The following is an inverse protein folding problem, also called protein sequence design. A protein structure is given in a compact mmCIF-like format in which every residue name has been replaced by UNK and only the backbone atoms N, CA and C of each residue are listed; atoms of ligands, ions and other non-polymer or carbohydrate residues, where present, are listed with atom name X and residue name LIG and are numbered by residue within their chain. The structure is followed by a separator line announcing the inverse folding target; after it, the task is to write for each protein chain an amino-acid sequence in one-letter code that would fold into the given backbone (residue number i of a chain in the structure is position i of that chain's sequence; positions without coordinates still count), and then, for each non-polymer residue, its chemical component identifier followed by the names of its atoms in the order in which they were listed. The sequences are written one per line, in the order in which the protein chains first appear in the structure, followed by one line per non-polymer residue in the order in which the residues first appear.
data_IF_734874392056
#
_entry.id   IF_734874392056
#
_cell.length_a   1.000
_cell.length_b   1.000
_cell.length_c   1.000
_cell.angle_alpha   90.00
_cell.angle_beta   90.00
_cell.angle_gamma   90.00
#
_symmetry.space_group_name_H-M   'P 1'
#
loop_
_entity.id
_entity.type
_entity.pdbx_description
1 polymer ?
#
# COMPACT_ATOMS: atom_id res chain seq x y z
N UNK A 1 2.80 -1.85 -23.99
CA UNK A 1 3.08 -1.39 -22.63
C UNK A 1 1.84 -1.59 -22.06
N UNK A 2 2.76 -1.58 -20.38
CA UNK A 2 1.91 -1.96 -19.42
C UNK A 2 1.78 -0.77 -18.21
N UNK A 3 1.04 -0.45 -17.69
CA UNK A 3 0.66 0.31 -16.73
C UNK A 3 1.06 -0.18 -15.18
N UNK A 4 1.50 0.41 -14.18
CA UNK A 4 1.51 0.57 -13.08
C UNK A 4 0.32 1.19 -11.95
N UNK A 5 -0.46 1.23 -11.59
CA UNK A 5 -1.24 1.61 -10.52
C UNK A 5 -0.84 1.38 -9.25
N UNK A 6 -0.74 2.62 -8.73
CA UNK A 6 0.56 2.32 -7.40
C UNK A 6 -0.54 2.90 -5.77
N UNK A 7 -1.05 2.53 -4.95
CA UNK A 7 -2.13 2.59 -4.07
C UNK A 7 -1.55 2.86 -2.53
N UNK A 8 -1.16 4.14 -1.68
CA UNK A 8 -0.21 4.61 -0.61
C UNK A 8 -0.88 4.33 0.91
N UNK A 9 -0.10 3.80 1.61
CA UNK A 9 -0.98 3.42 2.43
C UNK A 9 -1.94 5.17 3.74
N UNK A 10 -2.38 4.95 4.82
CA UNK A 10 -2.90 5.82 5.60
C UNK A 10 -1.95 6.61 5.87
N UNK A 11 -2.69 8.13 5.49
CA UNK A 11 -1.49 9.12 6.03
C UNK A 11 -0.68 9.39 4.99
N UNK A 12 -0.61 8.77 3.85
CA UNK A 12 0.63 8.59 2.87
C UNK A 12 0.48 9.88 1.97
N UNK A 13 0.88 9.39 0.71
CA UNK A 13 0.45 9.80 -0.60
C UNK A 13 1.24 9.24 -2.00
N UNK A 14 1.15 9.80 -3.26
CA UNK A 14 2.05 8.82 -4.30
C UNK A 14 3.08 9.25 -4.27
N UNK A 15 4.00 9.83 -3.41
CA UNK A 15 5.20 10.39 -2.77
C UNK A 15 5.97 9.20 -2.29
N UNK A 16 5.62 8.19 -1.72
CA UNK A 16 5.80 7.18 -1.35
C UNK A 16 6.33 6.23 -2.01
N UNK A 17 5.99 6.15 -3.40
CA UNK A 17 6.77 5.50 -4.60
C UNK A 17 7.45 6.23 -5.13
N UNK A 18 7.70 7.53 -4.89
CA UNK A 18 9.24 8.04 -5.36
C UNK A 18 10.57 7.30 -5.97
N UNK A 19 11.00 6.03 -4.40
CA UNK A 19 12.23 5.34 -4.89
C UNK A 19 11.74 3.95 -5.75
N UNK A 20 10.60 3.77 -6.27
CA UNK A 20 10.19 2.81 -6.99
C UNK A 20 9.47 3.14 -8.01
N UNK A 21 9.37 4.20 -9.20
CA UNK A 21 9.49 4.70 -9.90
C UNK A 21 10.08 4.96 -10.99
N UNK A 22 11.09 5.20 -10.74
CA UNK A 22 12.32 5.31 -12.09
C UNK A 22 12.51 3.75 -12.18
N UNK A 23 12.58 2.77 -11.29
CA UNK A 23 12.58 1.24 -11.54
C UNK A 23 11.64 0.69 -12.74
N UNK A 24 10.46 0.97 -12.48
CA UNK A 24 9.57 0.98 -13.66
C UNK A 24 9.34 1.70 -14.84
N UNK A 25 9.56 2.83 -14.42
CA UNK A 25 9.59 3.65 -15.69
C UNK A 25 10.86 3.28 -16.93
N UNK A 26 11.89 3.32 -16.44
CA UNK A 26 13.45 2.60 -17.14
C UNK A 26 13.04 1.04 -17.75
N UNK A 27 11.95 0.52 -17.31
CA UNK A 27 11.29 -1.00 -17.75
C UNK A 27 10.41 -0.94 -19.11
N UNK A 28 9.70 0.95 -19.10
CA UNK A 28 8.89 0.75 -20.23
C UNK A 28 7.79 1.02 -19.79
N UNK A 29 7.29 0.81 -18.19
CA UNK A 29 6.04 1.08 -17.79
C UNK A 29 5.31 2.50 -17.40
N UNK A 30 4.05 2.92 -17.79
CA UNK A 30 3.72 4.04 -17.05
C UNK A 30 3.30 3.83 -15.71
N UNK A 31 4.06 5.09 -14.50
CA UNK A 31 3.81 3.94 -13.22
C UNK A 31 2.70 5.71 -12.61
N UNK A 32 1.68 5.40 -11.98
CA UNK A 32 0.58 6.13 -11.65
C UNK A 32 0.89 5.98 -10.40
N UNK A 33 1.09 7.01 -9.58
CA UNK A 33 1.14 6.61 -8.33
C UNK A 33 0.64 8.37 -7.49
N UNK A 34 -0.80 8.62 -7.35
CA UNK A 34 -1.51 9.93 -7.23
C UNK A 34 -1.89 9.99 -5.77
N UNK A 35 -2.12 10.70 -5.00
CA UNK A 35 -2.73 10.97 -3.85
C UNK A 35 -4.48 10.52 -3.39
N UNK A 36 -4.70 9.84 -3.08
CA UNK A 36 -6.46 9.68 -2.27
C UNK A 36 -6.50 10.90 -1.97
N UNK A 37 -8.00 11.43 -2.05
CA UNK A 37 -8.30 12.80 -2.11
C UNK A 37 -9.57 12.43 -1.09
N UNK A 38 -9.61 13.48 -0.30
CA UNK A 38 -10.87 13.50 0.65
C UNK A 38 -12.08 13.84 -0.64
N UNK A 39 -13.13 13.08 0.14
CA UNK A 39 -14.48 13.72 -0.33
C UNK A 39 -15.21 14.62 -0.50
N UNK A 40 -15.93 15.05 -1.22
CA UNK A 40 -16.41 16.25 -1.68
C UNK A 40 -16.91 17.38 -0.37
N UNK A 41 -17.19 16.16 0.90
CA UNK A 41 -18.21 16.94 2.07
C UNK A 41 -17.11 16.58 3.27
N UNK A 42 -15.50 16.52 2.94
CA UNK A 42 -14.38 16.45 3.83
C UNK A 42 -13.45 15.56 3.97
N UNK A 43 -12.91 15.05 4.95
CA UNK A 43 -11.95 14.47 5.12
C UNK A 43 -12.71 13.29 5.93
N UNK A 44 -13.36 14.01 6.87
CA UNK A 44 -14.05 13.48 8.45
C UNK A 44 -15.27 12.14 7.96
N UNK A 45 -16.01 13.00 6.29
CA UNK A 45 -16.71 12.64 5.71
C UNK A 45 -16.60 10.65 4.91
N UNK A 46 -15.61 11.22 4.94
CA UNK A 46 -14.79 10.29 3.52
C UNK A 46 -15.08 8.60 3.69
N UNK A 47 -15.20 8.00 3.16
CA UNK A 47 -15.48 6.67 3.13
C UNK A 47 -14.56 5.85 2.41
N UNK A 48 -14.55 4.37 2.50
CA UNK A 48 -13.56 3.59 1.39
C UNK A 48 -13.54 3.30 -0.16
N UNK A 49 -15.22 3.67 0.13
CA UNK A 49 -16.20 3.67 -1.25
C UNK A 49 -15.26 5.07 -2.33
N UNK A 50 -15.35 6.42 -1.31
CA UNK A 50 -14.38 7.17 -2.63
C UNK A 50 -13.54 7.24 -3.00
N UNK A 51 -12.51 6.38 -1.99
CA UNK A 51 -11.23 5.95 -2.16
C UNK A 51 -11.15 4.64 -3.31
N UNK A 52 -12.01 3.70 -3.59
CA UNK A 52 -12.39 2.83 -4.29
C UNK A 52 -12.64 3.26 -6.21
N UNK A 53 -13.04 4.53 -5.84
CA UNK A 53 -14.22 5.43 -6.66
C UNK A 53 -12.53 5.84 -7.53
N UNK A 54 -11.69 6.53 -6.70
CA UNK A 54 -10.64 7.04 -7.17
C UNK A 54 -9.47 6.28 -7.98
N UNK A 55 -9.60 5.44 -7.20
CA UNK A 55 -8.62 4.41 -7.43
C UNK A 55 -8.53 3.69 -9.40
N UNK A 56 -10.08 3.48 -9.15
CA UNK A 56 -10.68 3.17 -10.62
C UNK A 56 -10.22 3.80 -11.45
N UNK A 57 -10.58 5.13 -11.08
CA UNK A 57 -10.42 6.60 -12.29
C UNK A 57 -8.79 6.80 -12.49
N UNK A 58 -7.83 6.06 -12.06
CA UNK A 58 -6.66 5.99 -11.96
C UNK A 58 -6.42 4.94 -13.46
N UNK A 59 -7.09 4.14 -13.65
CA UNK A 59 -6.82 2.60 -14.35
C UNK A 59 -7.28 2.85 -15.51
N UNK A 60 -6.10 3.34 -16.33
CA UNK A 60 -6.56 2.98 -18.15
C UNK A 60 -7.10 1.92 -18.61
N UNK A 61 -8.25 2.39 -19.62
CA UNK A 61 -9.01 1.41 -20.27
C UNK A 61 -7.93 -0.03 -20.82
N UNK A 62 -8.21 -0.99 -21.11
CA UNK A 62 -7.33 -1.85 -22.10
C UNK A 62 -6.02 -1.93 -22.02
N UNK A 63 -5.52 -1.90 -20.84
CA UNK A 63 -3.66 -1.48 -21.03
C UNK A 63 -3.45 -2.40 -19.89
N UNK A 64 -2.57 -3.14 -19.92
CA UNK A 64 -1.63 -4.51 -18.87
C UNK A 64 -1.75 -3.89 -17.54
N UNK A 65 -2.31 -3.95 -16.78
CA UNK A 65 -2.28 -3.09 -15.32
C UNK A 65 -1.45 -3.96 -14.45
N UNK A 66 -0.61 -3.48 -13.54
CA UNK A 66 0.33 -4.17 -12.53
C UNK A 66 -0.53 -3.19 -11.40
N UNK A 67 -1.05 -3.57 -10.44
CA UNK A 67 -1.82 -3.22 -9.11
C UNK A 67 -0.95 -3.70 -8.12
N UNK A 68 -0.53 -2.22 -7.52
CA UNK A 68 0.41 -2.04 -6.03
C UNK A 68 0.11 -1.52 -5.34
N UNK A 69 -0.05 -2.03 -3.46
CA UNK A 69 -1.03 -1.61 -2.75
C UNK A 69 -0.10 -1.33 -1.39
N UNK A 70 0.00 -0.28 -0.50
CA UNK A 70 0.98 -0.78 0.54
C UNK A 70 0.02 -0.55 1.81
N UNK A 71 0.15 -1.04 2.87
CA UNK A 71 -0.55 -0.83 4.32
C UNK A 71 -2.36 -0.80 4.05
N UNK A 72 -2.96 0.34 4.15
CA UNK A 72 -4.59 0.34 3.62
C UNK A 72 -4.35 0.54 2.31
N UNK A 73 -3.40 1.03 1.69
CA UNK A 73 -3.80 0.50 0.18
C UNK A 73 -3.76 -0.95 -0.43
N UNK A 74 -2.97 -1.63 -0.10
CA UNK A 74 -3.17 -3.15 -0.43
C UNK A 74 -4.05 -3.57 -0.14
N UNK A 75 -5.18 -3.02 1.15
CA UNK A 75 -6.30 -3.82 0.81
C UNK A 75 -7.59 -3.14 0.47
N UNK A 76 -7.25 -1.65 0.28
CA UNK A 76 -7.91 -1.13 -0.93
C UNK A 76 -7.65 -1.94 -2.36
N UNK A 77 -6.19 -2.24 -2.86
CA UNK A 77 -6.05 -2.65 -4.35
C UNK A 77 -6.53 -4.17 -4.03
N UNK A 78 -6.46 -4.88 -3.50
CA UNK A 78 -7.20 -5.99 -3.06
C UNK A 78 -8.86 -5.97 -3.35
N UNK A 79 -9.43 -4.89 -2.92
CA UNK A 79 -10.46 -4.82 -3.12
C UNK A 79 -11.08 -4.33 -4.71
N UNK A 80 -10.37 -3.29 -5.43
CA UNK A 80 -10.23 -3.35 -6.74
C UNK A 80 -9.96 -4.36 -7.79
N UNK A 81 -9.08 -5.49 -7.12
CA UNK A 81 -8.89 -6.44 -7.76
C UNK A 81 -10.14 -7.15 -8.17
N UNK A 82 -11.02 -7.43 -7.38
CA UNK A 82 -12.16 -7.93 -7.39
C UNK A 82 -13.31 -8.13 -8.59
N UNK A 83 -13.28 -6.68 -9.03
CA UNK A 83 -14.09 -5.74 -10.09
C UNK A 83 -12.96 -6.04 -11.90
N UNK A 84 -11.65 -5.17 -11.21
CA UNK A 84 -10.58 -5.12 -12.27
C UNK A 84 -9.53 -5.99 -11.84
N UNK A 85 -9.51 -7.30 -12.51
CA UNK A 85 -7.99 -8.24 -12.19
C UNK A 85 -7.03 -7.96 -12.62
N UNK A 86 -5.86 -7.26 -11.94
CA UNK A 86 -4.93 -6.99 -12.56
C UNK A 86 -4.27 -8.18 -13.29
N UNK A 87 -3.26 -7.66 -14.14
CA UNK A 87 -2.06 -8.44 -14.96
C UNK A 87 -1.05 -9.22 -13.49
N UNK A 88 -0.87 -8.52 -12.95
CA UNK A 88 -0.09 -8.67 -11.30
C UNK A 88 -0.80 -7.70 -10.10
N UNK A 89 -0.63 -8.64 -9.17
CA UNK A 89 -1.39 -7.60 -7.60
C UNK A 89 0.37 -7.89 -6.66
N UNK A 90 0.55 -6.49 -6.03
CA UNK A 90 1.68 -6.66 -5.06
C UNK A 90 0.85 -5.64 -4.04
N UNK A 91 0.87 -6.96 -2.29
CA UNK A 91 1.06 -6.44 -1.58
C UNK A 91 1.98 -6.10 -1.04
N UNK A 92 2.19 -4.73 -0.49
CA UNK A 92 3.02 -4.14 1.05
C UNK A 92 3.07 -4.19 1.87
N UNK A 93 3.02 -5.08 2.92
CA UNK A 93 2.96 -4.54 4.46
C UNK A 93 1.51 -4.40 4.41
N UNK A 94 0.42 -4.59 3.96
CA UNK A 94 -1.26 -4.49 3.20
C UNK A 94 -1.56 -5.19 5.16
N UNK A 95 -2.61 -4.39 4.92
CA UNK A 95 -4.28 -4.92 6.02
C UNK A 95 -4.57 -5.75 5.30
N UNK A 96 -4.75 -6.89 6.06
CA UNK A 96 -5.53 -7.92 5.77
C UNK A 96 -6.93 -7.96 5.44
N UNK A 97 -7.64 -8.70 4.75
CA UNK A 97 -8.77 -9.02 5.08
C UNK A 97 -9.38 -9.56 6.32
N UNK A 98 -10.69 -9.07 6.44
CA UNK A 98 -11.60 -9.28 7.73
C UNK A 98 -11.33 -10.65 8.40
N UNK A 99 -11.44 -11.43 7.36
CA UNK A 99 -11.33 -13.03 7.46
C UNK A 99 -9.90 -13.45 7.36
N UNK A 100 -8.77 -13.23 6.95
CA UNK A 100 -7.53 -13.22 7.35
C UNK A 100 -6.92 -12.30 8.80
N UNK A 101 -7.65 -11.51 9.32
CA UNK A 101 -7.09 -10.37 10.07
C UNK A 101 -7.66 -11.15 11.52
N UNK A 102 -6.07 -11.14 12.46
CA UNK A 102 -6.76 -11.91 13.73
C UNK A 102 -7.87 -11.21 14.21
N UNK A 103 -8.79 -11.67 15.49
CA UNK A 103 -9.96 -11.18 15.94
C UNK A 103 -9.12 -10.52 17.40
N UNK A 104 -9.90 -9.24 16.86
CA UNK A 104 -8.76 -7.75 18.08
C UNK A 104 -10.19 -7.00 18.00
N UNK A 105 -9.97 -6.60 19.26
CA UNK A 105 -11.32 -5.63 19.37
C UNK A 105 -11.25 -4.20 18.29
N UNK A 106 -12.15 -4.47 18.06
CA UNK A 106 -12.11 -3.18 16.81
C UNK A 106 -11.86 -1.54 17.65
N UNK A 107 -11.01 -1.19 16.83
CA UNK A 107 -10.18 -0.17 17.32
C UNK A 107 -11.56 0.93 16.83
N UNK A 108 -11.95 1.74 17.72
CA UNK A 108 -12.49 3.14 17.56
C UNK A 108 -11.40 4.65 17.49
N UNK A 109 -11.62 4.65 16.10
CA UNK A 109 -11.01 5.99 14.96
C UNK A 109 -11.14 7.44 15.38
N UNK A 110 -10.70 8.29 15.57
CA UNK A 110 -11.06 9.66 15.80
C UNK A 110 -11.99 10.19 14.02
N UNK A 111 -12.95 10.92 13.98
CA UNK A 111 -13.41 11.39 12.87
C UNK A 111 -12.27 12.00 11.85
N UNK A 112 -11.05 12.73 12.35
CA UNK A 112 -9.66 13.01 11.59
C UNK A 112 -8.81 12.30 12.31
N UNK A 113 -7.90 11.49 11.76
CA UNK A 113 -6.53 10.95 12.16
C UNK A 113 -5.17 12.12 12.07
N UNK A 114 -4.73 13.12 13.01
CA UNK A 114 -4.17 14.08 12.67
C UNK A 114 -2.77 13.25 12.75
N UNK A 115 -2.10 13.21 11.49
CA UNK A 115 -0.80 12.92 11.54
C UNK A 115 0.31 14.35 10.73
N UNK A 116 -0.16 14.77 9.90
CA UNK A 116 -0.21 16.23 9.13
C UNK A 116 0.79 17.12 10.52
N UNK A 117 1.70 17.89 9.73
CA UNK A 117 2.74 18.15 11.39
C UNK A 117 3.08 17.42 12.34
N UNK A 118 2.76 16.48 12.69
CA UNK A 118 3.29 15.64 13.21
C UNK A 118 4.85 15.21 13.97
N UNK A 119 5.53 15.10 15.19
CA UNK A 119 6.69 15.34 15.34
C UNK A 119 7.77 14.86 14.91
N UNK A 120 9.08 15.50 14.12
CA UNK A 120 9.74 14.17 13.59
C UNK A 120 10.27 13.28 13.96
N UNK A 121 10.24 13.34 15.26
CA UNK A 121 10.41 11.78 15.79
C UNK A 121 9.71 10.79 15.71
N UNK A 122 8.25 10.99 15.53
CA UNK A 122 7.50 9.88 15.15
C UNK A 122 8.30 9.46 13.41
N UNK A 123 8.64 10.57 12.51
CA UNK A 123 8.60 9.75 11.06
C UNK A 123 10.04 9.47 11.12
N UNK A 124 11.16 9.78 12.13
CA UNK A 124 12.47 8.63 12.54
C UNK A 124 12.11 7.34 12.88
N UNK A 125 10.96 7.46 13.52
CA UNK A 125 10.55 5.69 14.51
C UNK A 125 10.19 5.07 13.30
N UNK A 126 9.15 5.46 12.33
CA UNK A 126 8.47 5.30 11.31
C UNK A 126 9.79 4.36 10.00
N UNK A 127 10.87 5.38 10.32
CA UNK A 127 11.47 5.29 8.90
C UNK A 127 12.91 4.53 9.31
N UNK A 128 12.85 4.65 10.49
CA UNK A 128 14.65 3.77 11.52
C UNK A 128 15.20 2.71 10.06
N UNK A 129 14.99 2.31 9.37
CA UNK A 129 15.61 2.02 8.47
C UNK A 129 15.89 2.39 6.99
N UNK A 130 15.72 4.34 7.08
CA UNK A 130 15.78 5.03 5.98
C UNK A 130 17.23 5.98 6.09
N UNK A 131 17.19 6.67 5.13
CA UNK A 131 18.25 7.85 5.18
C UNK A 131 18.45 8.90 5.92
N UNK A 132 18.55 9.42 6.44
CA UNK A 132 18.58 10.87 7.37
C UNK A 132 17.37 11.74 6.30
N UNK A 133 18.84 12.04 4.84
CA UNK A 133 17.81 12.70 3.81
C UNK A 133 16.20 12.46 3.42
N UNK A 134 15.84 11.00 3.58
CA UNK A 134 14.74 10.47 3.53
C UNK A 134 13.77 10.88 4.46
N UNK A 135 14.17 10.92 5.31
CA UNK A 135 13.12 11.07 6.73
C UNK A 135 13.09 12.52 6.64
N UNK A 136 13.89 13.59 6.39
CA UNK A 136 13.67 14.95 6.47
C UNK A 136 12.92 15.21 5.31
N UNK A 137 12.90 14.45 4.20
CA UNK A 137 12.09 14.96 2.76
C UNK A 137 10.46 13.92 3.39
N UNK A 138 10.48 13.42 3.88
CA UNK A 138 9.33 13.01 4.01
C UNK A 138 8.04 12.97 5.26
N UNK A 139 9.10 13.86 6.34
CA UNK A 139 8.54 14.49 7.41
C UNK A 139 7.54 15.67 7.07
N UNK A 140 7.63 16.36 6.29
CA UNK A 140 6.44 17.20 6.33
C UNK A 140 5.47 16.82 5.01
N UNK A 141 5.78 15.58 4.18
CA UNK A 141 4.32 15.19 2.96
C UNK A 141 3.19 14.13 4.35
N UNK A 142 3.49 13.70 5.14
CA UNK A 142 2.42 13.09 6.00
C UNK A 142 1.40 13.93 6.01
N UNK A 143 -0.09 13.18 5.51
CA UNK A 143 -0.96 13.85 5.56
C UNK A 143 -2.03 13.76 6.46
N UNK A 144 -3.04 14.01 7.08
CA UNK A 144 -3.87 13.85 8.07
C UNK A 144 -4.77 12.42 7.11
N UNK A 145 -5.79 11.60 8.14
CA UNK A 145 -6.28 10.37 7.38
C UNK A 145 -8.28 10.09 7.75
N UNK A 146 -9.12 10.01 6.80
CA UNK A 146 -10.13 9.58 7.63
C UNK A 146 -10.71 8.39 8.65
N UNK A 147 -10.46 9.01 9.84
CA UNK A 147 -10.88 7.71 11.04
C UNK A 147 -11.95 6.63 10.32
N UNK A 148 -13.07 7.24 9.72
CA UNK A 148 -13.90 6.28 8.89
C UNK A 148 -13.56 5.51 8.16
N UNK A 149 -12.58 5.77 7.18
CA UNK A 149 -12.36 4.74 6.19
C UNK A 149 -11.32 3.20 7.60
N UNK A 150 -10.45 4.04 8.72
CA UNK A 150 -9.54 3.28 9.28
C UNK A 150 -10.89 2.37 9.71
N UNK A 151 -11.69 2.82 10.41
CA UNK A 151 -13.13 2.37 10.81
C UNK A 151 -13.39 1.67 9.99
N UNK A 152 -14.02 0.96 8.94
CA UNK A 152 -14.44 0.28 7.48
C UNK A 152 -13.49 -0.62 7.45
N UNK A 153 -12.28 -0.16 7.16
CA UNK A 153 -11.02 -1.57 6.68
C UNK A 153 -10.62 -2.24 7.86
N UNK A 154 -10.54 -1.78 9.33
CA UNK A 154 -10.58 -2.60 10.51
C UNK A 154 -11.89 -3.37 10.48
N UNK A 155 -12.99 -3.06 10.24
CA UNK A 155 -14.32 -3.46 10.44
C UNK A 155 -14.62 -4.95 9.61
N UNK A 156 -15.43 -5.11 9.38
CA UNK A 156 -16.26 -6.58 8.46
C UNK A 156 -15.78 -5.79 6.91
N UNK A 157 -14.79 -5.70 6.03
CA UNK A 157 -14.65 -5.34 5.37
C UNK A 157 -14.56 -6.42 4.14
N UNK A 158 -15.42 -7.17 3.52
CA UNK A 158 -15.01 -8.68 2.88
C UNK A 158 -14.61 -8.60 1.35
N UNK A 159 -13.46 -9.01 1.34
CA UNK A 159 -12.32 -9.03 0.41
C UNK A 159 -12.68 -10.79 -0.62
N UNK A 160 -12.90 -11.10 -1.66
CA UNK A 160 -12.58 -11.77 -2.12
C UNK A 160 -11.15 -12.04 -2.63
N UNK A 161 -10.64 -13.54 -2.47
CA UNK A 161 -9.42 -14.16 -3.05
C UNK A 161 -9.02 -13.45 -4.56
N UNK A 162 -7.79 -12.82 -4.37
CA UNK A 162 -7.98 -12.76 -5.74
C UNK A 162 -7.31 -13.76 -7.02
N UNK A 163 -7.74 -13.78 -8.35
CA UNK A 163 -7.68 -14.64 -8.96
C UNK A 163 -6.36 -14.11 -9.76
N UNK A 164 -5.74 -13.62 -10.17
CA UNK A 164 -4.58 -13.17 -10.63
C UNK A 164 -2.91 -13.56 -10.08
N UNK A 165 -1.96 -13.56 -10.37
CA UNK A 165 -0.68 -13.54 -9.89
C UNK A 165 -0.30 -12.53 -8.78
N UNK A 166 -0.25 -12.89 -7.64
CA UNK A 166 0.01 -12.06 -6.85
C UNK A 166 1.16 -12.26 -5.97
N UNK A 167 1.93 -11.18 -5.21
CA UNK A 167 3.21 -11.16 -4.56
C UNK A 167 2.76 -10.50 -2.94
N UNK A 168 2.96 -10.77 -2.21
CA UNK A 168 2.82 -10.31 -0.39
C UNK A 168 4.43 -9.86 -0.76
N UNK A 169 4.87 -8.57 -0.23
CA UNK A 169 6.29 -8.35 0.16
C UNK A 169 5.86 -7.53 1.87
N UNK A 170 6.84 -8.24 2.72
CA UNK A 170 6.96 -8.01 3.74
C UNK A 170 8.19 -7.18 4.31
N UNK A 171 8.00 -6.38 5.36
CA UNK A 171 9.22 -5.91 6.23
C UNK A 171 9.03 -6.60 7.62
N UNK A 172 10.19 -7.26 8.10
CA UNK A 172 10.05 -8.10 8.79
C UNK A 172 9.83 -7.34 10.23
N UNK A 173 10.46 -6.07 10.51
CA UNK A 173 10.20 -5.46 12.00
C UNK A 173 9.25 -4.40 11.57
N UNK A 174 8.34 -4.55 10.89
CA UNK A 174 6.76 -3.73 10.71
C UNK A 174 6.19 -3.75 12.12
N UNK A 175 5.89 -2.74 12.44
CA UNK A 175 5.36 -2.54 13.95
C UNK A 175 3.89 -2.19 13.80
N UNK A 176 3.84 -1.79 12.85
CA UNK A 176 2.06 -1.65 12.62
C UNK A 176 1.43 -2.44 12.27
N UNK A 177 1.95 -3.43 11.40
CA UNK A 177 0.95 -5.00 10.87
C UNK A 177 2.12 -5.88 11.32
N UNK A 178 2.24 -6.63 12.04
CA UNK A 178 3.29 -7.60 12.35
C UNK A 178 3.10 -8.48 11.21
N UNK A 179 3.92 -9.13 10.48
CA UNK A 179 4.81 -9.60 9.31
C UNK A 179 4.37 -11.40 9.53
N UNK A 180 3.93 -11.23 10.61
CA UNK A 180 2.52 -13.14 10.59
C UNK A 180 1.71 -12.93 10.41
N UNK A 181 1.09 -11.32 10.19
CA UNK A 181 -0.14 -11.44 9.87
C UNK A 181 -0.25 -11.10 7.85
N UNK A 182 1.06 -10.43 7.47
CA UNK A 182 1.07 -10.46 6.08
C UNK A 182 1.28 -12.38 5.36
N UNK A 183 2.14 -13.17 6.58
CA UNK A 183 2.18 -14.39 6.21
C UNK A 183 0.68 -15.19 5.90
N UNK A 184 -0.15 -15.23 6.89
CA UNK A 184 -1.72 -15.73 6.61
C UNK A 184 -2.16 -14.59 5.04
N UNK A 185 -1.90 -13.56 5.17
CA UNK A 185 -2.30 -13.14 3.65
C UNK A 185 -1.31 -13.57 2.46
N UNK A 186 -0.39 -13.86 2.81
CA UNK A 186 -0.08 -14.46 1.58
C UNK A 186 -0.53 -15.95 1.37
N UNK A 187 -0.61 -16.67 2.58
CA UNK A 187 -1.22 -18.26 2.74
C UNK A 187 -2.96 -17.92 1.90
N UNK A 188 -3.75 -17.08 2.15
CA UNK A 188 -5.10 -17.09 2.21
C UNK A 188 -5.07 -16.66 0.82
N UNK A 189 -3.94 -15.43 0.19
CA UNK A 189 -4.15 -15.24 -1.30
C UNK A 189 -3.19 -15.89 -2.50
N UNK A 190 -2.84 -17.27 -1.78
CA UNK A 190 -2.15 -18.21 -2.35
C UNK A 190 -0.95 -17.24 -2.78
N UNK A 191 -0.31 -16.42 -2.87
CA UNK A 191 0.63 -15.62 -2.85
C UNK A 191 2.25 -15.93 -2.60
N UNK A 192 3.13 -15.29 -4.14
CA UNK A 192 4.38 -15.59 -3.57
C UNK A 192 4.84 -14.39 -2.51
N UNK A 193 5.88 -14.66 -1.62
CA UNK A 193 5.92 -14.36 -0.42
C UNK A 193 7.60 -13.52 -1.09
N UNK A 194 7.57 -12.61 -0.65
CA UNK A 194 9.17 -11.66 -0.68
C UNK A 194 9.42 -10.89 1.12
N UNK A 195 9.94 -11.84 1.65
CA UNK A 195 10.18 -10.80 3.39
C UNK A 195 11.66 -10.39 3.18
N UNK A 196 11.74 -9.07 4.06
CA UNK A 196 13.14 -8.81 3.99
C UNK A 196 13.64 -7.87 5.75
N UNK A 197 14.32 -9.07 5.62
CA UNK A 197 15.02 -8.96 7.43
C UNK A 197 15.18 -7.47 7.27
N UNK A 198 14.92 -7.17 9.20
CA UNK A 198 14.95 -5.40 9.47
C UNK A 198 14.44 -4.43 8.98
N UNK A 199 13.56 -4.68 8.11
CA UNK A 199 12.99 -3.73 7.62
C UNK A 199 11.45 -3.25 8.20
N UNK A 200 11.47 -1.80 8.42
CA UNK A 200 9.93 -1.18 8.78
C UNK A 200 8.81 -1.46 7.85
N UNK A 201 7.57 -0.75 8.62
CA UNK A 201 6.46 -0.73 7.97
C UNK A 201 6.24 -0.25 6.73
N UNK A 202 7.25 1.30 6.33
CA UNK A 202 7.38 1.76 5.02
C UNK A 202 8.74 1.36 4.27
N UNK A 203 9.66 0.69 5.29
CA UNK A 203 10.82 0.10 4.76
C UNK A 203 10.94 -0.61 3.42
N UNK A 204 10.12 -0.80 2.76
CA UNK A 204 9.84 -1.52 1.22
C UNK A 204 9.86 -0.42 0.38
N UNK A 205 9.06 0.87 0.76
CA UNK A 205 9.12 1.80 -0.30
C UNK A 205 10.10 3.35 0.16
N UNK A 206 10.36 3.41 1.20
CA UNK A 206 11.21 4.59 1.70
C UNK A 206 12.99 4.08 2.14
N UNK A 207 13.16 2.81 2.44
CA UNK A 207 14.08 2.34 3.10
C UNK A 207 15.59 2.49 2.41
N UNK A 208 17.04 2.05 2.56
CA UNK A 208 18.03 2.36 1.77
C UNK A 208 17.83 1.27 0.56
N UNK A 209 16.95 0.29 1.08
CA UNK A 209 17.03 -1.34 0.31
C UNK A 209 15.52 -0.74 -0.70
N UNK A 210 14.53 0.12 -0.55
CA UNK A 210 13.63 -0.01 -1.41
C UNK A 210 14.05 0.41 -3.03
N UNK A 211 14.90 0.50 -3.89
CA UNK A 211 14.89 0.36 -4.71
C UNK A 211 15.44 -0.99 -5.52
N UNK A 212 16.10 -1.81 -4.46
CA UNK A 212 16.00 -3.25 -4.50
C UNK A 212 14.93 -3.77 -4.42
N UNK A 213 13.73 -3.75 -3.75
CA UNK A 213 12.65 -4.14 -3.26
C UNK A 213 12.18 -3.68 -4.75
N UNK A 214 12.07 -2.40 -5.17
CA UNK A 214 11.41 -2.52 -6.69
C UNK A 214 11.88 -3.18 -7.78
N UNK A 215 13.24 -3.38 -7.84
CA UNK A 215 13.41 -4.24 -9.03
C UNK A 215 13.49 -5.89 -8.57
N UNK A 216 13.14 -6.70 -7.58
CA UNK A 216 12.96 -7.38 -7.33
C UNK A 216 11.56 -7.97 -7.42
N UNK A 217 10.45 -7.04 -7.29
CA UNK A 217 9.37 -6.69 -7.21
C UNK A 217 9.04 -6.19 -8.76
N UNK A 218 9.33 -5.91 -9.31
CA UNK A 218 9.63 -5.71 -11.05
C UNK A 218 9.98 -6.92 -11.65
N UNK A 219 11.03 -7.56 -11.73
CA UNK A 219 11.57 -9.17 -11.93
C UNK A 219 10.48 -10.17 -12.05
N UNK A 220 9.78 -10.25 -10.89
CA UNK A 220 8.97 -10.69 -10.48
C UNK A 220 7.48 -10.59 -11.21
N UNK A 221 6.87 -9.36 -11.40
CA UNK A 221 5.81 -8.89 -12.22
C UNK A 221 6.20 -9.29 -13.50
N UNK A 222 7.38 -9.15 -14.13
CA UNK A 222 8.16 -9.43 -15.68
C UNK A 222 7.84 -11.09 -16.14
N UNK A 223 8.00 -11.62 -14.88
CA UNK A 223 8.48 -13.55 -15.15
C UNK A 223 7.05 -13.70 -14.95
N UNK A 224 6.00 -12.87 -14.35
CA UNK A 224 4.66 -13.91 -14.70
C UNK A 224 3.73 -13.17 -15.49
N UNK A 225 4.01 -12.22 -16.11
CA UNK A 225 3.78 -11.79 -17.48
C UNK A 225 3.50 -12.22 -18.61
N UNK A 226 4.80 -12.53 -18.94
CA UNK A 226 5.27 -13.69 -20.38
C UNK A 226 4.46 -14.84 -20.32
#
# INVERSE_FOLDING_TARGET
MGVVVAVHGAGGGGWEYELWRPVFQEAGYVFIANDLQPSPDGLAATRAEDYLDQIHSWIPQHERLILIGASMGGLLALKVAELLPPAALVLINSLPPSDVAESRPLKTYPPIIEWENGPLAETQAALFDSDETIVQWAWPRWRNESGAVLQQLHGPFPVQRPACPTLVVLGEQDHDIPYQTGLRLAQWARADLHLYAGMSHVGPLLSRRAAEVARTTLAWCQARLL
#
